data_IF_421172128435
#
_entry.id   IF_421172128435
#
_cell.length_a   1.000
_cell.length_b   1.000
_cell.length_c   1.000
_cell.angle_alpha   90.00
_cell.angle_beta   90.00
_cell.angle_gamma   90.00
#
_symmetry.space_group_name_H-M   'P 1'
#
loop_
_entity.id
_entity.type
_entity.pdbx_description
1 polymer ?
#
# COMPACT_ATOMS: atom_id res chain seq x y z
N UNK A 1 -6.09 14.52 -25.94
CA UNK A 1 -6.13 14.34 -24.27
C UNK A 1 -7.51 13.36 -24.68
N UNK A 2 -7.33 12.21 -24.46
CA UNK A 2 -8.19 11.42 -24.05
C UNK A 2 -8.97 11.41 -23.40
N UNK A 3 -10.99 11.00 -23.47
CA UNK A 3 -11.44 11.75 -22.24
C UNK A 3 -11.39 11.41 -20.96
N UNK A 4 -10.99 9.93 -20.88
CA UNK A 4 -11.08 9.20 -19.57
C UNK A 4 -9.87 9.78 -18.67
N UNK A 5 -9.21 10.83 -18.81
CA UNK A 5 -8.01 11.88 -18.16
C UNK A 5 -9.20 12.73 -17.26
N UNK A 6 -10.37 12.87 -18.12
CA UNK A 6 -11.23 13.99 -17.07
C UNK A 6 -12.73 13.72 -16.51
N UNK A 7 -12.64 12.01 -16.34
CA UNK A 7 -13.72 11.61 -15.46
C UNK A 7 -13.68 11.63 -14.43
N UNK A 8 -14.61 12.53 -13.90
CA UNK A 8 -14.91 13.27 -12.36
C UNK A 8 -14.49 12.13 -11.34
N UNK A 9 -14.70 10.70 -11.65
CA UNK A 9 -14.50 9.46 -10.98
C UNK A 9 -12.90 9.52 -10.33
N UNK A 10 -12.18 9.72 -11.30
CA UNK A 10 -11.06 9.30 -11.47
C UNK A 10 -9.78 10.25 -11.40
N UNK A 11 -10.44 11.86 -12.56
CA UNK A 11 -9.87 12.59 -13.12
C UNK A 11 -8.10 12.83 -11.96
N UNK A 12 -8.46 13.21 -10.85
CA UNK A 12 -7.04 13.89 -10.22
C UNK A 12 -6.34 12.84 -10.04
N UNK A 13 -6.41 11.14 -9.62
CA UNK A 13 -5.48 10.42 -9.42
C UNK A 13 -4.77 9.64 -10.92
N UNK A 14 -5.60 9.35 -12.20
CA UNK A 14 -5.04 9.49 -13.37
C UNK A 14 -4.90 10.70 -14.17
N UNK A 15 -4.89 11.75 -13.56
CA UNK A 15 -4.52 12.84 -13.87
C UNK A 15 -2.84 13.03 -13.63
N UNK A 16 -2.59 12.17 -12.57
CA UNK A 16 -1.09 12.50 -12.03
C UNK A 16 0.04 10.95 -13.20
N UNK A 17 -0.42 10.47 -12.65
CA UNK A 17 -0.35 9.45 -14.22
C UNK A 17 0.18 9.88 -15.44
N UNK A 18 -0.66 10.02 -15.86
CA UNK A 18 -0.78 10.45 -17.44
C UNK A 18 0.26 12.07 -17.38
N UNK A 19 0.74 12.96 -16.13
CA UNK A 19 1.23 13.96 -16.39
C UNK A 19 2.95 13.48 -16.16
N UNK A 20 3.00 12.52 -15.54
CA UNK A 20 4.26 11.62 -14.77
C UNK A 20 4.79 10.89 -16.26
N UNK A 21 3.87 10.42 -17.06
CA UNK A 21 4.12 9.80 -18.52
C UNK A 21 3.72 8.18 -17.60
N UNK A 22 3.20 7.96 -16.93
CA UNK A 22 3.60 6.46 -16.62
C UNK A 22 2.21 5.71 -17.49
N UNK A 23 1.19 6.43 -17.91
CA UNK A 23 0.15 5.48 -18.70
C UNK A 23 0.48 6.11 -20.23
N UNK A 24 0.14 7.35 -20.29
CA UNK A 24 0.68 7.86 -22.02
C UNK A 24 1.83 7.91 -22.16
N UNK A 25 2.28 7.20 -23.82
CA UNK A 25 3.32 6.96 -24.32
C UNK A 25 4.34 7.66 -24.55
N UNK A 26 4.10 9.36 -24.92
CA UNK A 26 4.54 10.61 -25.16
C UNK A 26 5.61 11.17 -24.80
N UNK A 27 6.57 10.38 -23.57
CA UNK A 27 7.65 10.62 -22.66
C UNK A 27 8.50 9.84 -22.08
N UNK A 28 9.09 8.83 -23.07
CA UNK A 28 10.48 7.90 -22.71
C UNK A 28 11.46 8.82 -21.80
N UNK A 29 12.21 9.75 -21.90
CA UNK A 29 12.86 10.43 -20.97
C UNK A 29 12.19 10.56 -19.60
N UNK A 30 11.08 11.20 -19.14
CA UNK A 30 10.73 11.20 -18.30
C UNK A 30 9.86 9.79 -17.59
N UNK A 31 9.64 9.43 -17.67
CA UNK A 31 9.49 7.65 -18.02
C UNK A 31 10.72 7.13 -17.31
N UNK A 32 12.07 7.07 -18.16
CA UNK A 32 13.32 6.56 -17.61
C UNK A 32 13.44 7.49 -15.86
N UNK A 33 13.81 8.68 -16.46
CA UNK A 33 14.32 9.78 -15.24
C UNK A 33 13.54 8.77 -14.06
N UNK A 34 12.15 9.09 -14.24
CA UNK A 34 10.93 8.57 -13.38
C UNK A 34 11.00 7.10 -12.48
N UNK A 35 11.50 6.14 -13.06
CA UNK A 35 12.23 4.92 -13.02
C UNK A 35 13.28 4.79 -12.46
N UNK A 36 14.60 5.32 -13.12
CA UNK A 36 15.51 5.09 -12.60
C UNK A 36 16.06 5.60 -11.00
N UNK A 37 15.35 6.67 -10.80
CA UNK A 37 15.57 7.30 -9.35
C UNK A 37 15.74 6.03 -8.10
N UNK A 38 14.22 5.44 -8.32
CA UNK A 38 13.59 4.70 -7.51
C UNK A 38 14.90 3.33 -7.16
N UNK A 39 14.87 3.04 -8.52
CA UNK A 39 15.89 1.82 -8.88
C UNK A 39 17.16 1.67 -7.90
N UNK A 40 17.88 3.08 -8.58
CA UNK A 40 19.26 3.40 -7.59
C UNK A 40 19.23 3.11 -6.39
N UNK A 41 18.45 4.07 -5.62
CA UNK A 41 18.14 4.02 -4.45
C UNK A 41 17.62 2.94 -3.76
N UNK A 42 17.01 1.99 -4.57
CA UNK A 42 16.99 0.43 -3.94
C UNK A 42 18.08 -0.32 -4.07
N UNK A 43 18.59 -0.33 -5.16
CA UNK A 43 19.73 -0.87 -5.08
C UNK A 43 20.84 -0.33 -4.15
N UNK A 44 21.49 1.13 -3.85
CA UNK A 44 22.10 1.56 -2.63
C UNK A 44 21.69 0.94 -1.56
N UNK A 45 20.25 0.81 -1.08
CA UNK A 45 19.92 0.61 0.18
C UNK A 45 19.97 -0.76 0.05
N UNK A 46 20.07 -2.06 -0.76
CA UNK A 46 20.47 -3.08 -0.64
C UNK A 46 21.55 -3.34 -0.78
N UNK A 47 23.26 -3.10 -0.83
CA UNK A 47 24.36 -2.88 -0.36
C UNK A 47 24.68 -2.56 0.90
N UNK A 48 23.40 -1.04 0.91
CA UNK A 48 23.76 -0.82 2.54
C UNK A 48 23.55 -1.47 3.43
N UNK A 49 22.48 -2.58 3.35
CA UNK A 49 22.08 -3.86 4.16
C UNK A 49 22.74 -5.00 4.25
N UNK A 50 23.42 -5.27 2.99
CA UNK A 50 24.59 -6.39 2.80
C UNK A 50 25.57 -6.34 3.78
N UNK A 51 26.10 -4.12 3.71
CA UNK A 51 27.40 -4.26 4.60
C UNK A 51 27.15 -4.37 5.99
N UNK A 52 26.23 -3.81 6.33
CA UNK A 52 25.91 -3.81 7.95
C UNK A 52 25.13 -4.56 8.62
N UNK A 53 24.69 -5.29 7.99
CA UNK A 53 23.66 -6.44 8.52
C UNK A 53 23.97 -6.74 9.96
N UNK A 54 25.40 -7.00 10.36
CA UNK A 54 25.58 -7.22 11.41
C UNK A 54 26.51 -6.35 12.49
N UNK A 55 26.47 -5.52 12.32
CA UNK A 55 26.82 -4.04 12.79
C UNK A 55 26.17 -3.75 14.43
N UNK A 56 24.54 -3.60 13.43
CA UNK A 56 23.24 -2.80 14.49
C UNK A 56 22.36 -3.62 14.01
N UNK A 57 21.78 -4.51 14.52
CA UNK A 57 20.29 -5.29 14.83
C UNK A 57 19.21 -4.29 14.49
N UNK A 58 19.37 -3.16 15.31
CA UNK A 58 18.11 -2.21 15.59
C UNK A 58 18.18 -1.26 14.15
N UNK A 59 18.90 -0.95 13.67
CA UNK A 59 19.44 -0.17 12.83
C UNK A 59 18.94 -1.17 11.23
N UNK A 60 19.57 -2.50 11.33
CA UNK A 60 19.42 -3.30 10.03
C UNK A 60 17.95 -3.44 9.91
N UNK A 61 17.35 -3.38 10.94
CA UNK A 61 15.75 -3.84 11.12
C UNK A 61 14.77 -2.87 10.57
N UNK A 62 15.22 -1.30 11.36
CA UNK A 62 14.47 -0.33 10.43
C UNK A 62 14.82 -0.09 9.09
N UNK A 63 15.90 -0.26 8.69
CA UNK A 63 16.38 -0.08 7.16
C UNK A 63 15.98 -1.16 6.61
N UNK A 64 15.68 -2.38 6.72
CA UNK A 64 14.55 -3.73 6.15
C UNK A 64 13.47 -3.41 6.19
N UNK A 65 12.18 -2.75 7.29
CA UNK A 65 11.25 -2.52 7.43
C UNK A 65 11.03 -1.30 6.11
N UNK A 66 12.02 -0.45 5.94
CA UNK A 66 11.78 0.89 4.98
C UNK A 66 12.37 -0.12 3.71
N UNK A 67 12.83 -0.87 3.32
CA UNK A 67 13.09 -1.67 2.15
C UNK A 67 12.24 -2.13 1.85
N UNK A 68 11.16 -3.25 2.27
CA UNK A 68 9.57 -3.71 2.43
C UNK A 68 8.71 -3.30 1.67
N UNK A 69 8.48 -1.52 2.53
CA UNK A 69 7.88 -0.24 2.12
C UNK A 69 8.21 -0.12 0.85
N UNK A 70 9.47 0.14 0.67
CA UNK A 70 9.90 0.64 -1.38
C UNK A 70 9.46 -0.67 -1.82
N UNK A 71 9.63 -1.69 -1.74
CA UNK A 71 9.58 -3.02 -2.41
C UNK A 71 8.10 -2.90 -3.28
N UNK A 72 7.43 -2.52 -1.96
CA UNK A 72 5.93 -2.10 -2.82
C UNK A 72 5.51 -1.50 -3.76
N UNK A 73 6.25 -0.10 -3.50
CA UNK A 73 6.23 0.84 -4.91
C UNK A 73 6.94 0.72 -5.61
N UNK A 74 7.92 0.14 -5.87
CA UNK A 74 9.08 -0.74 -6.98
C UNK A 74 7.72 -1.95 -7.76
N UNK A 75 7.06 -2.33 -7.47
CA UNK A 75 5.87 -3.08 -7.60
C UNK A 75 5.07 -2.89 -8.44
N UNK A 76 4.32 -1.72 -8.03
CA UNK A 76 3.37 -0.70 -8.63
C UNK A 76 3.60 -0.07 -9.74
N UNK A 77 4.99 0.21 -9.78
CA UNK A 77 5.90 1.34 -10.67
C UNK A 77 6.28 0.21 -11.92
N UNK A 78 6.65 -1.11 -11.99
CA UNK A 78 6.33 -2.07 -12.73
C UNK A 78 5.34 -2.34 -13.42
N UNK A 79 4.26 -2.35 -12.26
CA UNK A 79 3.00 -2.90 -12.65
C UNK A 79 2.62 -1.74 -14.06
N UNK A 80 2.25 -0.02 -13.71
CA UNK A 80 2.07 0.53 -14.37
C UNK A 80 2.72 0.85 -15.86
N UNK A 81 3.90 0.23 -15.92
CA UNK A 81 4.95 0.21 -16.84
C UNK A 81 5.02 -0.12 -17.74
N UNK A 82 4.19 -1.94 -16.95
CA UNK A 82 4.60 -2.71 -17.95
C UNK A 82 3.05 -3.32 -18.80
N UNK A 83 1.69 -2.73 -18.08
CA UNK A 83 0.94 -2.91 -18.23
C UNK A 83 -0.19 -1.37 -19.01
N UNK A 84 0.22 -0.24 -19.35
CA UNK A 84 0.04 0.73 -19.41
C UNK A 84 -1.51 0.77 -20.63
N UNK A 85 -1.65 0.01 -21.16
CA UNK A 85 -2.84 -0.19 -21.78
C UNK A 85 -3.86 -0.86 -21.29
N UNK A 86 -3.68 -1.58 -20.72
CA UNK A 86 -4.45 -2.36 -19.61
C UNK A 86 -5.32 -1.62 -18.78
N UNK A 87 -4.75 -0.71 -18.29
CA UNK A 87 -5.09 0.72 -17.33
C UNK A 87 -5.83 1.27 -18.58
N UNK A 88 -5.02 1.93 -19.42
CA UNK A 88 -6.49 3.04 -20.26
C UNK A 88 -7.41 2.37 -20.66
N UNK A 89 -7.46 1.13 -21.19
CA UNK A 89 -8.79 0.31 -21.69
C UNK A 89 -9.69 0.45 -20.83
N UNK A 90 -9.12 -0.39 -19.36
CA UNK A 90 -10.10 -0.16 -18.33
C UNK A 90 -10.04 0.91 -17.13
N UNK A 91 -9.81 2.55 -17.43
CA UNK A 91 -10.32 3.29 -17.29
C UNK A 91 -11.47 3.72 -18.76
N UNK A 92 -11.23 3.69 -19.73
CA UNK A 92 -11.86 3.90 -20.99
C UNK A 92 -13.40 3.25 -20.93
N UNK A 93 -13.39 2.32 -20.68
CA UNK A 93 -14.42 1.25 -20.29
C UNK A 93 -15.06 1.70 -19.29
N UNK A 94 -14.68 2.30 -17.76
CA UNK A 94 -15.33 2.82 -16.96
C UNK A 94 -15.79 3.89 -16.62
N UNK A 95 -15.25 4.96 -17.51
CA UNK A 95 -15.63 5.90 -18.34
C UNK A 95 -16.89 5.84 -18.86
N UNK A 96 -16.91 4.91 -20.27
CA UNK A 96 -18.24 4.80 -20.97
C UNK A 96 -18.88 4.23 -20.34
N UNK A 97 -19.23 3.77 -19.08
CA UNK A 97 -20.30 3.30 -18.14
C UNK A 97 -20.78 3.71 -17.31
N UNK A 98 -19.63 5.03 -16.06
CA UNK A 98 -20.47 5.82 -16.27
C UNK A 98 -20.94 7.38 -17.00
N UNK A 99 -20.96 7.19 -18.21
CA UNK A 99 -21.49 8.20 -19.32
C UNK A 99 -22.86 7.45 -19.43
N UNK A 100 -22.91 6.34 -19.77
CA UNK A 100 -24.05 5.72 -20.01
C UNK A 100 -24.97 5.91 -18.51
N UNK A 101 -25.05 5.32 -17.26
CA UNK A 101 -25.58 5.69 -15.81
C UNK A 101 -25.78 7.04 -15.74
N UNK A 102 -24.60 8.12 -15.89
CA UNK A 102 -25.35 9.81 -15.97
C UNK A 102 -26.03 10.13 -16.89
N UNK A 103 -26.37 9.36 -18.06
CA UNK A 103 -27.32 9.73 -19.40
C UNK A 103 -28.67 8.84 -18.80
N UNK A 104 -28.35 7.71 -18.71
CA UNK A 104 -30.03 6.79 -19.05
C UNK A 104 -30.21 6.56 -17.86
N UNK A 105 -29.62 6.64 -16.71
CA UNK A 105 -29.58 5.81 -15.20
C UNK A 105 -31.01 6.56 -14.48
N UNK A 106 -31.38 6.12 -13.83
CA UNK A 106 -32.21 6.38 -12.63
C UNK A 106 -32.40 7.54 -12.03
N UNK A 107 -33.16 8.67 -11.53
CA UNK A 107 -32.62 9.50 -10.77
C UNK A 107 -32.27 9.10 -9.45
N UNK A 108 -32.52 8.26 -8.73
CA UNK A 108 -31.83 7.79 -7.59
C UNK A 108 -30.27 7.08 -7.77
N UNK A 109 -30.29 6.53 -9.15
CA UNK A 109 -28.83 5.51 -9.79
C UNK A 109 -27.58 6.67 -9.68
N UNK A 110 -28.33 8.12 -10.46
CA UNK A 110 -27.76 9.12 -10.70
C UNK A 110 -27.02 9.61 -9.75
N UNK A 111 -28.02 9.86 -8.53
CA UNK A 111 -28.19 10.32 -7.07
C UNK A 111 -26.61 9.91 -6.42
N UNK A 112 -26.84 8.28 -6.37
CA UNK A 112 -25.99 8.03 -6.03
C UNK A 112 -24.50 8.01 -6.58
N UNK A 113 -24.42 8.06 -7.97
CA UNK A 113 -23.10 8.34 -8.99
C UNK A 113 -22.55 9.90 -8.82
N UNK A 114 -23.43 10.66 -8.48
CA UNK A 114 -23.03 11.65 -8.16
C UNK A 114 -21.97 11.94 -6.51
N UNK A 115 -22.99 11.45 -6.17
CA UNK A 115 -22.65 11.26 -4.23
C UNK A 115 -21.22 10.51 -4.10
N UNK A 116 -21.15 9.06 -4.75
CA UNK A 116 -19.72 8.55 -4.62
C UNK A 116 -18.48 8.90 -5.48
N UNK A 117 -18.76 10.34 -6.54
CA UNK A 117 -18.00 11.14 -7.26
C UNK A 117 -17.56 12.10 -6.22
N UNK A 118 -18.40 13.38 -5.35
CA UNK A 118 -17.86 13.92 -4.75
C UNK A 118 -17.31 13.30 -3.63
N UNK A 119 -17.13 11.68 -3.40
CA UNK A 119 -16.42 11.31 -2.34
C UNK A 119 -14.85 10.70 -2.78
N UNK A 120 -15.07 10.20 -3.78
CA UNK A 120 -13.45 10.22 -4.47
C UNK A 120 -12.77 11.31 -4.83
N UNK A 121 -13.16 12.29 -5.08
CA UNK A 121 -12.76 13.74 -5.58
C UNK A 121 -11.91 14.43 -3.65
N UNK A 122 -13.41 14.12 -2.88
CA UNK A 122 -12.70 14.08 -1.94
C UNK A 122 -11.11 13.67 -1.24
N UNK A 123 -11.50 12.14 -1.44
CA UNK A 123 -10.14 11.25 -1.26
C UNK A 123 -8.65 11.47 -1.69
N UNK A 124 -9.62 11.91 -3.11
CA UNK A 124 -7.99 11.75 -4.02
C UNK A 124 -7.51 13.46 -3.31
N UNK A 125 -8.51 14.62 -3.20
CA UNK A 125 -7.55 15.76 -2.67
C UNK A 125 -6.68 15.37 -1.49
N UNK A 126 -7.00 14.74 -0.57
CA UNK A 126 -6.75 14.46 0.97
C UNK A 126 -5.23 13.60 0.93
N UNK A 127 -5.44 12.77 -0.50
CA UNK A 127 -4.11 11.97 -0.63
C UNK A 127 -3.54 13.25 -1.21
N UNK A 128 -3.38 13.99 -2.16
CA UNK A 128 -2.39 14.83 -2.38
C UNK A 128 -1.78 16.11 -1.25
N UNK A 129 -2.57 16.07 -0.34
CA UNK A 129 -2.17 17.23 0.89
C UNK A 129 -1.62 16.13 2.25
N UNK A 130 -1.71 14.53 1.92
CA UNK A 130 -0.70 13.73 2.61
C UNK A 130 0.46 13.44 1.99
N UNK A 131 0.50 13.23 0.89
CA UNK A 131 1.57 13.31 0.00
C UNK A 131 2.65 14.88 0.74
N UNK A 132 1.93 16.07 0.35
CA UNK A 132 2.76 17.22 0.45
C UNK A 132 2.92 17.19 1.87
N UNK A 133 2.13 17.08 3.07
CA UNK A 133 2.68 16.24 4.00
C UNK A 133 4.05 16.14 4.46
N UNK A 134 3.52 14.56 3.74
CA UNK A 134 4.66 13.02 4.34
C UNK A 134 6.18 14.18 3.41
N UNK A 135 6.38 14.76 2.42
CA UNK A 135 7.38 15.02 1.87
C UNK A 135 8.01 16.38 2.50
N UNK A 136 7.16 17.55 3.19
CA UNK A 136 8.06 17.91 4.21
C UNK A 136 8.14 17.64 5.25
N UNK A 137 7.55 16.96 5.68
CA UNK A 137 8.12 15.59 7.08
C UNK A 137 9.74 15.32 6.23
N UNK A 138 10.02 14.47 5.17
CA UNK A 138 11.38 14.58 4.88
C UNK A 138 12.02 15.32 4.95
N UNK A 139 11.70 16.56 4.28
CA UNK A 139 12.55 17.76 4.31
C UNK A 139 12.89 17.90 5.74
N UNK A 140 12.47 17.99 6.86
CA UNK A 140 12.63 18.16 7.76
C UNK A 140 13.27 16.81 8.55
N UNK A 141 13.37 15.92 8.06
CA UNK A 141 14.11 14.45 8.93
C UNK A 141 16.06 14.37 9.15
N UNK A 142 16.50 15.16 8.81
CA UNK A 142 17.79 15.12 9.15
C UNK A 142 17.75 16.16 10.89
N UNK A 143 16.48 16.83 10.95
CA UNK A 143 16.81 17.95 12.04
C UNK A 143 16.45 16.64 13.03
N UNK A 144 16.02 15.74 13.18
CA UNK A 144 15.67 14.24 14.50
C UNK A 144 16.63 13.69 14.40
N UNK A 145 17.87 14.41 14.13
CA UNK A 145 18.96 13.15 14.55
C UNK A 145 20.58 14.16 14.57
N UNK A 146 21.08 14.20 15.63
CA UNK A 146 22.28 14.49 16.44
C UNK A 146 23.71 14.61 15.18
N UNK A 147 23.33 13.81 13.99
CA UNK A 147 24.31 14.08 12.38
C UNK A 147 23.58 13.65 11.62
N UNK A 148 24.84 13.97 10.45
CA UNK A 148 24.01 13.52 9.11
C UNK A 148 23.68 12.11 9.06
N UNK A 149 22.04 12.33 8.36
CA UNK A 149 21.53 11.40 8.09
C UNK A 149 20.24 11.13 6.72
N UNK A 150 20.39 10.52 5.93
CA UNK A 150 19.22 10.48 4.93
C UNK A 150 18.65 10.12 5.50
N UNK A 151 17.55 10.75 4.84
CA UNK A 151 15.72 9.53 5.07
C UNK A 151 15.95 8.32 4.69
N UNK A 152 16.82 8.00 3.80
CA UNK A 152 17.19 6.44 3.10
C UNK A 152 18.42 6.27 3.43
N UNK A 153 19.06 5.46 4.32
CA UNK A 153 20.10 5.25 4.27
C UNK A 153 20.59 4.08 2.88
N UNK A 154 21.60 5.13 1.96
CA UNK A 154 22.24 3.86 1.05
C UNK A 154 23.61 4.21 0.54
N UNK A 155 24.29 3.29 0.03
CA UNK A 155 25.56 2.86 -0.09
C UNK A 155 25.65 2.84 -1.51
N UNK A 156 27.19 3.76 -1.92
CA UNK A 156 27.14 3.29 -3.41
C UNK A 156 28.90 2.92 -3.49
N UNK A 157 29.45 2.11 -4.56
CA UNK A 157 30.44 2.05 -4.61
C UNK A 157 31.19 2.76 -4.76
N UNK A 158 32.22 3.34 -4.56
CA UNK A 158 33.48 4.44 -4.40
C UNK A 158 33.01 5.76 -4.43
N UNK A 159 31.98 5.98 -3.67
CA UNK A 159 30.84 7.20 -3.16
C UNK A 159 30.39 7.19 -1.54
N UNK A 160 30.79 7.68 -1.10
CA UNK A 160 30.87 7.99 0.43
C UNK A 160 29.30 9.39 0.50
N UNK A 161 28.49 8.80 0.72
CA UNK A 161 27.08 9.65 0.26
C UNK A 161 27.11 10.31 1.80
N UNK A 162 27.92 10.32 2.83
CA UNK A 162 28.04 11.32 4.15
C UNK A 162 28.59 12.50 3.98
N UNK A 163 29.56 12.53 3.09
CA UNK A 163 30.69 13.28 2.45
C UNK A 163 29.91 14.54 1.76
N UNK A 164 30.54 15.83 2.34
CA UNK A 164 30.19 17.03 1.10
C UNK A 164 31.22 17.16 -0.10
N UNK A 165 30.17 17.32 -1.42
CA UNK A 165 28.75 17.46 -1.71
C UNK A 165 27.70 16.50 -1.62
N UNK A 166 28.59 15.33 -2.12
CA UNK A 166 27.58 14.06 -2.19
C UNK A 166 26.37 14.17 -0.74
N UNK A 167 26.31 14.53 0.23
CA UNK A 167 25.65 13.82 1.39
C UNK A 167 24.43 15.42 0.76
N UNK A 168 24.55 16.20 0.04
CA UNK A 168 23.55 17.73 -0.11
C UNK A 168 23.25 17.00 -1.31
N UNK A 169 23.54 16.75 -2.51
CA UNK A 169 22.81 16.67 -3.39
C UNK A 169 22.26 15.21 -3.16
N UNK A 170 22.98 14.50 -2.41
CA UNK A 170 21.48 12.83 -2.25
C UNK A 170 20.56 13.06 -1.30
N UNK A 171 20.29 13.58 -0.76
CA UNK A 171 19.38 14.27 0.26
C UNK A 171 18.29 15.06 -0.49
N UNK A 172 19.13 16.03 -1.36
CA UNK A 172 17.84 16.87 -2.23
C UNK A 172 17.28 16.12 -3.20
N UNK A 173 18.22 15.25 -3.62
CA UNK A 173 17.57 13.83 -4.64
C UNK A 173 16.45 13.07 -3.97
N UNK A 174 16.61 12.55 -2.94
CA UNK A 174 15.78 11.59 -1.84
C UNK A 174 14.49 12.47 -1.55
N UNK A 175 14.69 13.90 -1.18
CA UNK A 175 13.23 14.59 -0.82
C UNK A 175 12.62 14.99 -1.92
N UNK A 176 13.63 15.87 -2.91
CA UNK A 176 12.82 16.37 -4.25
C UNK A 176 12.18 15.37 -5.16
N UNK A 177 12.98 14.38 -5.55
CA UNK A 177 12.57 13.71 -6.19
C UNK A 177 11.93 11.95 -5.73
N UNK A 178 12.84 11.51 -4.99
CA UNK A 178 11.99 10.50 -4.62
C UNK A 178 11.39 10.03 -4.00
N UNK A 179 10.68 11.13 -2.52
CA UNK A 179 9.55 10.77 -2.00
C UNK A 179 8.04 11.33 -2.23
N UNK A 180 8.79 12.34 -2.86
CA UNK A 180 7.23 12.42 -3.93
C UNK A 180 6.73 11.24 -4.90
N UNK A 181 8.16 10.77 -5.55
CA UNK A 181 8.06 9.69 -6.41
C UNK A 181 7.24 8.51 -5.75
N UNK A 182 7.36 8.42 -4.67
CA UNK A 182 6.90 7.14 -3.69
C UNK A 182 5.27 7.29 -3.50
N UNK A 183 5.03 8.51 -2.99
CA UNK A 183 3.62 8.82 -2.75
C UNK A 183 3.22 8.92 -3.52
N UNK A 184 3.06 9.39 -4.64
CA UNK A 184 2.52 9.59 -5.76
C UNK A 184 2.22 8.40 -6.76
N UNK A 185 3.01 7.51 -6.69
CA UNK A 185 2.80 5.77 -6.82
C UNK A 185 2.03 4.82 -6.14
N UNK A 186 2.03 5.82 -5.00
CA UNK A 186 1.34 4.62 -3.67
C UNK A 186 -0.30 4.88 -3.38
N UNK A 187 -0.67 6.44 -2.94
CA UNK A 187 -1.70 6.62 -2.85
C UNK A 187 -2.73 7.02 -4.22
N UNK A 188 -2.55 7.45 -4.97
CA UNK A 188 -3.39 7.28 -6.20
C UNK A 188 -3.70 6.06 -6.76
N UNK A 189 -2.80 5.13 -6.46
CA UNK A 189 -2.70 3.12 -7.24
C UNK A 189 -3.68 3.15 -5.95
N UNK A 190 -3.29 3.00 -4.79
CA UNK A 190 -4.74 2.67 -3.83
C UNK A 190 -5.81 3.28 -3.56
N UNK A 191 -5.87 4.69 -4.27
CA UNK A 191 -7.47 5.59 -4.43
C UNK A 191 -8.16 4.31 -5.91
N UNK A 192 -7.65 4.30 -7.09
CA UNK A 192 -7.98 3.59 -8.00
C UNK A 192 -8.46 2.51 -7.52
N UNK A 193 -7.74 1.67 -6.66
CA UNK A 193 -8.57 0.28 -6.10
C UNK A 193 -9.96 0.96 -5.74
N UNK A 194 -9.57 1.75 -4.68
CA UNK A 194 -10.78 1.65 -3.69
C UNK A 194 -11.94 2.29 -4.55
N UNK A 195 -11.95 3.40 -5.33
CA UNK A 195 -12.80 3.86 -6.88
C UNK A 195 -13.35 2.67 -7.48
N UNK A 196 -12.26 1.89 -7.72
CA UNK A 196 -13.03 0.46 -8.57
C UNK A 196 -14.26 -0.03 -7.73
N UNK A 197 -14.08 -0.55 -6.40
CA UNK A 197 -14.60 -1.45 -5.28
C UNK A 197 -16.15 -0.51 -5.33
N UNK A 198 -16.10 0.79 -5.13
CA UNK A 198 -17.08 1.67 -4.78
C UNK A 198 -18.02 1.73 -6.03
N UNK A 199 -16.95 1.74 -7.54
CA UNK A 199 -17.83 2.17 -8.77
C UNK A 199 -18.67 0.31 -9.15
N UNK A 200 -17.66 -0.66 -8.26
CA UNK A 200 -18.27 -1.59 -8.52
C UNK A 200 -19.79 -2.60 -8.03
N UNK A 201 -19.64 -2.34 -6.52
CA UNK A 201 -20.54 -2.00 -5.75
C UNK A 201 -21.99 -1.36 -6.50
N UNK A 202 -21.77 -0.23 -6.55
CA UNK A 202 -22.41 0.79 -7.58
C UNK A 202 -23.71 0.03 -8.67
N UNK A 203 -22.57 -0.73 -9.75
CA UNK A 203 -23.36 -1.27 -11.11
C UNK A 203 -23.58 -2.70 -10.54
N UNK A 204 -23.40 -3.49 -9.80
CA UNK A 204 -24.05 -4.49 -9.40
C UNK A 204 -25.68 -4.05 -8.46
N UNK A 205 -25.40 -2.96 -7.78
CA UNK A 205 -26.81 -2.57 -7.12
C UNK A 205 -28.04 -2.20 -8.08
N UNK A 206 -27.44 -1.27 -9.11
CA UNK A 206 -27.61 -0.98 -10.80
C UNK A 206 -28.84 -2.47 -11.18
N UNK A 207 -27.56 -3.43 -11.54
CA UNK A 207 -28.22 -4.33 -11.70
C UNK A 207 -29.25 -5.06 -11.04
N UNK A 208 -29.38 -5.12 -9.70
CA UNK A 208 -30.31 -5.72 -9.16
C UNK A 208 -31.71 -4.93 -8.92
N UNK A 209 -31.67 -4.04 -8.91
CA UNK A 209 -32.75 -3.16 -9.36
C UNK A 209 -33.41 -2.89 -10.67
N UNK A 210 -32.36 -3.12 -11.93
CA UNK A 210 -33.18 -3.70 -13.07
C UNK A 210 -33.87 -4.84 -13.29
N UNK A 211 -33.35 -6.12 -12.42
CA UNK A 211 -33.68 -7.50 -12.48
C UNK A 211 -35.07 -7.42 -11.67
N UNK A 212 -34.89 -7.10 -10.64
CA UNK A 212 -36.38 -6.46 -9.41
C UNK A 212 -37.79 -5.48 -10.50
N UNK A 213 -37.24 -4.92 -11.50
CA UNK A 213 -38.24 -3.96 -12.09
C UNK A 213 -38.33 -4.61 -13.71
N UNK A 214 -38.15 -6.17 -13.80
CA UNK A 214 -38.69 -6.73 -14.83
C UNK A 214 -40.50 -7.19 -14.39
N UNK A 215 -41.50 -6.39 -14.76
CA UNK A 215 -42.34 -6.49 -14.60
C UNK A 215 -43.59 -6.36 -16.13
N UNK A 216 -42.90 -6.52 -17.32
CA UNK A 216 -43.10 -6.48 -18.45
C UNK A 216 -45.04 -7.48 -18.96
N UNK A 217 -45.44 -7.45 -19.78
CA UNK A 217 -46.52 -8.51 -19.16
C UNK A 217 -46.32 -9.44 -20.68
N UNK A 218 -46.02 -8.63 -21.30
CA UNK A 218 -45.65 -9.40 -22.89
C UNK A 218 -44.43 -10.11 -22.75
N UNK A 219 -44.50 -11.73 -22.57
CA UNK A 219 -43.11 -12.58 -22.86
C UNK A 219 -41.90 -12.27 -23.37
N UNK A 220 -42.34 -11.56 -24.87
CA UNK A 220 -41.18 -11.43 -25.73
C UNK A 220 -40.59 -9.67 -24.90
N UNK A 221 -41.08 -8.95 -24.64
CA UNK A 221 -40.52 -7.97 -24.21
C UNK A 221 -39.87 -8.28 -22.43
N UNK A 222 -40.24 -9.35 -21.78
CA UNK A 222 -39.62 -9.54 -20.52
C UNK A 222 -38.70 -10.45 -20.70
N UNK A 223 -38.18 -11.69 -22.05
CA UNK A 223 -37.08 -11.75 -21.94
C UNK A 223 -36.32 -10.87 -22.79
N UNK A 224 -36.35 -9.98 -23.93
CA UNK A 224 -35.37 -9.31 -23.83
C UNK A 224 -34.59 -7.86 -22.89
N UNK A 225 -35.59 -8.01 -22.04
CA UNK A 225 -35.15 -7.21 -20.44
C UNK A 225 -34.25 -8.44 -19.99
N UNK A 226 -34.57 -9.33 -19.64
CA UNK A 226 -33.98 -9.73 -19.23
C UNK A 226 -32.66 -10.66 -19.74
N UNK A 227 -32.73 -10.55 -21.11
CA UNK A 227 -31.20 -10.78 -22.16
C UNK A 227 -30.03 -9.39 -21.73
N UNK A 228 -30.88 -8.06 -21.65
CA UNK A 228 -30.29 -7.18 -21.41
C UNK A 228 -29.32 -7.20 -19.75
N UNK A 229 -30.61 -7.42 -19.01
CA UNK A 229 -29.82 -7.66 -17.63
C UNK A 229 -28.20 -8.95 -17.62
N UNK A 230 -28.44 -10.02 -18.29
CA UNK A 230 -27.89 -10.90 -18.55
C UNK A 230 -25.98 -10.38 -19.40
N UNK A 231 -26.65 -9.53 -19.67
CA UNK A 231 -25.33 -8.81 -20.90
C UNK A 231 -25.06 -7.69 -20.19
N UNK A 232 -25.45 -6.79 -19.09
CA UNK A 232 -24.66 -6.50 -18.38
C UNK A 232 -24.42 -6.87 -16.83
N UNK A 233 -24.65 -8.11 -16.15
CA UNK A 233 -24.12 -8.83 -15.72
C UNK A 233 -22.38 -8.94 -16.31
N UNK A 234 -22.60 -9.75 -17.44
CA UNK A 234 -21.25 -10.13 -17.98
C UNK A 234 -20.16 -8.65 -18.16
N UNK A 235 -20.71 -7.91 -18.22
CA UNK A 235 -19.85 -6.27 -18.34
C UNK A 235 -19.40 -6.49 -16.94
N UNK A 236 -20.23 -6.50 -15.77
CA UNK A 236 -19.61 -6.86 -14.50
C UNK A 236 -18.67 -7.72 -14.29
N UNK A 237 -18.61 -8.62 -14.85
CA UNK A 237 -17.82 -10.19 -14.37
C UNK A 237 -16.77 -9.44 -15.62
N UNK A 238 -16.57 -9.03 -16.57
CA UNK A 238 -15.35 -8.57 -17.18
C UNK A 238 -14.81 -7.57 -16.81
N UNK A 239 -15.38 -6.49 -16.08
CA UNK A 239 -14.60 -5.32 -15.01
C UNK A 239 -14.18 -6.21 -13.76
N UNK A 240 -14.66 -6.94 -13.50
CA UNK A 240 -13.75 -7.90 -12.54
C UNK A 240 -12.44 -8.58 -12.60
N UNK A 241 -12.62 -9.15 -13.87
CA UNK A 241 -11.44 -9.85 -14.26
C UNK A 241 -10.55 -8.51 -14.95
N UNK A 242 -10.79 -7.68 -15.23
CA UNK A 242 -9.98 -6.63 -15.92
C UNK A 242 -9.14 -5.72 -14.47
N UNK A 243 -9.92 -5.69 -13.20
CA UNK A 243 -9.05 -5.30 -12.07
C UNK A 243 -8.32 -6.38 -11.44
N UNK A 244 -8.83 -7.56 -11.22
CA UNK A 244 -7.73 -8.55 -11.19
C UNK A 244 -6.79 -9.12 -11.70
N UNK A 245 -6.50 -9.06 -13.01
CA UNK A 245 -5.47 -9.02 -14.00
C UNK A 245 -4.53 -8.01 -13.86
N UNK A 246 -5.01 -6.77 -13.28
CA UNK A 246 -4.34 -5.54 -13.20
C UNK A 246 -3.86 -5.35 -11.86
N UNK A 247 -4.59 -6.09 -10.79
CA UNK A 247 -4.09 -5.92 -8.83
C UNK A 247 -3.93 -7.30 -8.74
N UNK A 248 -3.89 -8.41 -9.08
CA UNK A 248 -3.69 -9.48 -8.63
C UNK A 248 -2.33 -9.54 -7.82
N UNK A 249 -1.30 -8.85 -8.65
CA UNK A 249 -0.06 -9.04 -8.26
C UNK A 249 0.79 -7.98 -7.17
N UNK A 250 -0.22 -7.03 -7.50
CA UNK A 250 0.04 -6.23 -6.05
C UNK A 250 -0.31 -6.55 -5.00
N UNK A 251 -1.75 -6.72 -4.63
CA UNK A 251 -2.54 -7.71 -3.69
C UNK A 251 -1.36 -9.00 -3.16
N UNK A 252 -0.79 -10.03 -3.90
CA UNK A 252 0.33 -10.61 -3.55
C UNK A 252 1.31 -10.53 -2.72
N UNK A 253 2.22 -9.46 -3.35
CA UNK A 253 2.98 -8.63 -3.01
C UNK A 253 2.61 -7.71 -1.46
N UNK A 254 1.59 -7.08 -1.38
CA UNK A 254 0.87 -6.30 -0.17
C UNK A 254 0.77 -7.10 0.86
N UNK A 255 0.43 -8.48 0.74
CA UNK A 255 0.06 -9.50 2.00
C UNK A 255 1.79 -9.88 2.35
N UNK A 256 2.50 -10.61 1.35
CA UNK A 256 3.72 -10.82 1.74
C UNK A 256 4.58 -10.20 2.51
N UNK A 257 4.42 -9.14 1.87
CA UNK A 257 5.69 -7.64 2.33
C UNK A 257 5.10 -7.53 3.78
N UNK A 258 3.10 -7.30 4.17
CA UNK A 258 3.13 -7.35 5.43
C UNK A 258 3.40 -8.35 6.56
N UNK A 259 3.33 -9.87 6.09
CA UNK A 259 3.52 -10.86 6.93
C UNK A 259 5.72 -10.40 7.22
N UNK A 260 6.13 -10.27 6.28
CA UNK A 260 7.20 -9.92 6.48
C UNK A 260 7.54 -9.19 7.35
N UNK A 261 6.92 -7.75 7.82
CA UNK A 261 7.42 -6.85 8.54
C UNK A 261 6.85 -7.71 9.84
N UNK A 262 5.55 -8.36 9.98
CA UNK A 262 5.21 -8.61 11.37
C UNK A 262 6.20 -9.43 11.77
N UNK A 263 6.91 -10.87 10.80
CA UNK A 263 7.80 -11.71 11.62
C UNK A 263 9.02 -10.84 11.65
N UNK A 264 9.53 -10.33 11.24
CA UNK A 264 10.52 -8.67 11.80
C UNK A 264 10.32 -8.13 13.33
N UNK A 265 9.24 -7.89 13.27
CA UNK A 265 9.06 -7.37 14.90
C UNK A 265 8.77 -8.37 15.53
N UNK A 266 8.23 -9.72 15.28
CA UNK A 266 7.94 -10.51 15.97
C UNK A 266 9.42 -11.24 16.73
N UNK A 267 10.59 -11.20 15.82
CA UNK A 267 11.82 -11.54 15.91
C UNK A 267 12.71 -10.73 17.01
N UNK A 268 12.51 -9.10 16.62
CA UNK A 268 12.67 -8.41 17.50
C UNK A 268 12.32 -8.95 18.84
N UNK A 269 10.95 -8.80 19.56
CA UNK A 269 9.96 -8.97 20.60
C UNK A 269 10.98 -10.33 21.01
N UNK A 270 11.60 -11.33 20.63
CA UNK A 270 12.26 -12.65 20.90
C UNK A 270 13.58 -12.70 21.10
N UNK A 271 14.37 -11.45 20.99
CA UNK A 271 15.65 -11.09 21.80
C UNK A 271 15.48 -10.44 23.21
N UNK A 272 14.61 -10.21 23.29
CA UNK A 272 14.42 -10.01 24.82
C UNK A 272 14.46 -10.81 25.80
N UNK A 273 14.44 -12.41 25.05
CA UNK A 273 14.46 -13.03 25.81
C UNK A 273 16.04 -13.49 26.12
N UNK A 274 17.08 -13.17 24.92
CA UNK A 274 18.21 -13.71 24.91
C UNK A 274 19.01 -13.00 26.23
N UNK A 275 18.27 -11.47 27.16
CA UNK A 275 19.10 -11.05 27.79
C UNK A 275 19.19 -11.95 29.38
N UNK A 276 18.18 -12.72 29.37
CA UNK A 276 17.95 -13.96 30.23
C UNK A 276 19.50 -14.65 30.56
N UNK A 277 19.50 -15.13 29.02
CA UNK A 277 20.46 -16.52 29.14
C UNK A 277 22.08 -15.82 28.76
N UNK A 278 21.79 -14.36 28.48
CA UNK A 278 23.20 -13.55 28.92
C UNK A 278 23.90 -13.50 30.41
N UNK A 279 22.53 -12.87 31.30
CA UNK A 279 22.65 -12.67 32.51
C UNK A 279 23.13 -14.38 33.24
N UNK A 280 22.90 -15.72 32.63
CA UNK A 280 23.04 -16.43 33.26
C UNK A 280 24.71 -16.75 32.76
N UNK A 281 25.43 -16.47 31.38
CA UNK A 281 26.48 -16.67 31.38
C UNK A 281 26.97 -16.22 31.90
N UNK A 282 27.29 -14.85 32.44
CA UNK A 282 28.18 -13.79 33.44
C UNK A 282 28.87 -15.12 34.51
N UNK A 283 29.93 -14.77 35.10
CA UNK A 283 30.37 -15.19 36.04
C UNK A 283 29.93 -14.77 37.38
N UNK A 284 28.38 -14.88 37.65
CA UNK A 284 27.77 -14.53 38.81
C UNK A 284 28.28 -15.42 40.16
N UNK A 285 28.59 -16.76 39.95
CA UNK A 285 29.48 -17.45 40.69
C UNK A 285 30.77 -17.07 41.44
N UNK A 286 31.45 -15.79 40.66
CA UNK A 286 32.63 -15.32 40.95
C UNK A 286 32.11 -14.11 42.31
N UNK A 287 30.95 -13.83 41.76
CA UNK A 287 30.39 -12.65 42.49
C UNK A 287 30.18 -12.37 43.76
N UNK A 288 30.22 -11.43 44.56
CA UNK A 288 29.35 -11.16 45.60
C UNK A 288 27.93 -11.46 45.97
N UNK A 289 27.28 -12.00 47.14
CA UNK A 289 26.18 -11.69 47.23
C UNK A 289 24.88 -10.98 46.49
N UNK A 290 25.23 -9.62 46.55
CA UNK A 290 24.49 -8.91 45.59
C UNK A 290 24.53 -8.89 44.82
N UNK A 291 25.35 -9.36 43.79
CA UNK A 291 25.97 -9.40 42.14
C UNK A 291 25.04 -10.66 42.20
N UNK A 292 24.70 -12.00 43.01
CA UNK A 292 24.20 -13.40 43.34
C UNK A 292 22.48 -12.91 43.13
N UNK A 293 22.72 -11.74 44.03
CA UNK A 293 20.99 -11.49 44.22
C UNK A 293 20.22 -10.82 43.05
N UNK A 294 21.17 -10.04 42.33
CA UNK A 294 20.88 -8.92 41.17
C UNK A 294 20.65 -9.97 39.81
N UNK A 295 21.40 -11.14 40.03
CA UNK A 295 21.35 -12.05 39.14
C UNK A 295 19.96 -12.55 38.78
N UNK A 296 19.25 -13.08 40.22
CA UNK A 296 18.35 -13.88 40.16
C UNK A 296 16.93 -12.55 40.10
N UNK A 297 17.25 -11.19 40.58
CA UNK A 297 16.06 -10.56 40.51
C UNK A 297 16.12 -10.35 38.79
N UNK A 298 16.91 -10.22 38.14
CA UNK A 298 17.50 -10.05 36.63
C UNK A 298 16.37 -11.15 35.75
N UNK A 299 16.39 -12.61 35.84
CA UNK A 299 16.35 -13.90 35.88
C UNK A 299 15.04 -13.70 35.62
N UNK A 300 14.80 -13.53 36.93
CA UNK A 300 12.97 -13.73 37.19
C UNK A 300 12.28 -12.60 36.45
N UNK A 301 12.62 -10.95 36.11
CA UNK A 301 11.91 -9.97 35.58
C UNK A 301 12.20 -10.78 34.23
N UNK A 302 12.72 -11.26 33.33
CA UNK A 302 13.30 -11.40 31.88
C UNK A 302 12.18 -12.76 31.68
N UNK A 303 11.73 -13.48 32.93
CA UNK A 303 10.22 -14.67 32.50
C UNK A 303 9.48 -13.68 32.50
N UNK A 304 8.74 -12.41 32.19
CA UNK A 304 8.14 -11.56 31.45
C UNK A 304 8.76 -10.75 30.50
N UNK A 305 8.41 -11.50 29.12
CA UNK A 305 9.30 -10.81 28.02
C UNK A 305 8.70 -9.47 27.55
N UNK A 306 9.42 -8.82 26.96
CA UNK A 306 8.75 -7.44 26.18
C UNK A 306 7.43 -7.54 26.00
N UNK A 307 6.48 -7.08 25.68
CA UNK A 307 5.09 -7.24 24.79
C UNK A 307 5.14 -5.69 24.11
N UNK A 308 4.76 -5.58 22.94
CA UNK A 308 4.16 -4.13 22.88
C UNK A 308 2.80 -4.59 22.92
N UNK A 309 1.99 -3.48 23.37
CA UNK A 309 0.36 -3.33 23.11
C UNK A 309 0.07 -2.17 22.35
N UNK A 310 -0.83 -2.98 21.53
CA UNK A 310 -1.72 -1.70 20.49
C UNK A 310 -2.34 -1.42 21.59
N UNK A 311 -2.37 0.32 21.20
CA UNK A 311 -3.21 1.36 22.16
C UNK A 311 -3.00 0.84 23.52
N UNK A 312 -2.06 0.03 24.15
CA UNK A 312 -2.68 -0.15 25.43
C UNK A 312 -3.01 -1.33 25.82
N UNK A 313 -3.88 -1.95 25.05
CA UNK A 313 -5.22 -2.92 25.44
C UNK A 313 -4.90 -4.25 24.35
N UNK A 314 -4.23 -4.18 23.51
CA UNK A 314 -4.00 -5.63 22.75
C UNK A 314 -2.48 -5.44 22.34
N UNK A 315 -1.47 -6.87 22.98
CA UNK A 315 -0.39 -7.33 23.18
C UNK A 315 -0.49 -7.77 21.62
N UNK A 316 0.94 -6.79 21.11
CA UNK A 316 1.43 -7.51 19.88
C UNK A 316 2.17 -8.48 19.69
N UNK A 317 1.29 -10.32 19.51
CA UNK A 317 2.36 -11.32 19.46
C UNK A 317 1.48 -11.68 18.23
N UNK A 318 2.42 -12.98 18.31
CA UNK A 318 1.72 -14.06 17.38
C UNK A 318 0.33 -14.46 17.06
N UNK A 319 0.27 -14.88 18.50
CA UNK A 319 -1.16 -15.22 18.92
C UNK A 319 -2.58 -14.14 18.51
N UNK A 320 -1.68 -12.98 19.04
CA UNK A 320 -2.75 -11.87 18.33
C UNK A 320 -3.06 -11.82 17.03
N UNK A 321 -1.78 -11.39 16.45
CA UNK A 321 -1.97 -11.91 14.60
C UNK A 321 -3.27 -13.28 14.03
N UNK A 322 -2.60 -14.47 14.96
CA UNK A 322 -3.63 -15.59 14.68
C UNK A 322 -4.81 -15.37 14.93
N UNK A 323 -5.07 -14.87 16.09
CA UNK A 323 -6.20 -14.42 16.40
C UNK A 323 -7.42 -13.16 15.41
N UNK A 324 -6.52 -12.62 14.90
CA UNK A 324 -7.13 -11.44 14.01
C UNK A 324 -7.15 -12.06 12.60
N UNK A 325 -6.67 -13.01 12.14
CA UNK A 325 -6.68 -13.91 10.89
C UNK A 325 -7.98 -15.13 11.14
N UNK A 326 -8.00 -15.49 12.77
CA UNK A 326 -9.38 -16.39 12.70
C UNK A 326 -10.65 -15.37 12.88
N UNK A 327 -10.63 -14.57 13.56
CA UNK A 327 -11.56 -13.39 13.67
C UNK A 327 -12.07 -12.74 12.17
N UNK A 328 -11.49 -12.79 11.19
CA UNK A 328 -11.46 -11.80 9.39
C UNK A 328 -12.01 -13.25 8.96
N UNK A 329 -11.24 -14.81 9.01
CA UNK A 329 -11.88 -16.19 9.07
C UNK A 329 -13.36 -16.00 9.10
N UNK A 330 -13.68 -16.04 10.28
CA UNK A 330 -15.06 -16.01 10.77
C UNK A 330 -16.18 -15.31 10.21
N UNK A 331 -15.66 -13.94 10.39
CA UNK A 331 -16.41 -12.69 10.01
C UNK A 331 -16.65 -12.72 8.41
N UNK A 332 -15.79 -13.33 7.51
CA UNK A 332 -16.20 -13.59 6.35
C UNK A 332 -17.18 -14.79 5.74
N UNK A 333 -16.87 -16.10 6.74
CA UNK A 333 -17.86 -16.98 6.52
C UNK A 333 -19.31 -16.71 6.80
N UNK A 334 -19.01 -15.84 8.12
CA UNK A 334 -20.38 -15.44 8.43
C UNK A 334 -21.03 -14.29 7.14
N UNK A 335 -20.56 -13.91 6.96
CA UNK A 335 -21.16 -12.76 5.51
C UNK A 335 -21.31 -14.00 4.47
N UNK A 336 -20.38 -14.61 4.14
CA UNK A 336 -20.85 -15.87 3.06
C UNK A 336 -22.32 -16.52 3.23
N UNK A 337 -22.55 -17.37 4.72
CA UNK A 337 -23.61 -17.70 5.34
C UNK A 337 -24.80 -17.04 5.28
N UNK A 338 -24.64 -15.58 5.66
CA UNK A 338 -25.63 -14.53 5.21
C UNK A 338 -26.26 -14.12 3.87
N UNK A 339 -25.44 -14.02 3.18
CA UNK A 339 -25.78 -14.19 1.33
C UNK A 339 -25.92 -15.43 0.85
N UNK A 340 -26.23 -16.51 1.76
CA UNK A 340 -26.59 -17.51 1.10
C UNK A 340 -28.41 -17.89 1.61
#
# INVERSE_FOLDING_TARGET
MTSYENLPLYAENVKVFVKVGLIDSIGWTKRFLFCFIPIITYVGQIIHIFKSWNENIGETSMNLHILLLKTHCLVRLWLMVRKPKDFERFFQCVEQWYRDIERNGDPQMVGTLKEITKRTQLLSKMTIYVAAGGTIAAFFYPLSFDGRKHMITVQYPFVDALQTPFFEFLFLLQVLCLAPIILVLTLPFTNIYLISLMFGELVLKDLCVKLRNIRSENEETMLQEFKKCIAYHQKIIALCDDLQDLLSMDGFFHVALFGMMLCMLHFFLSMSLEVANAVYDTPWYRGNLEMRKCVITMIARCQKPLQMTAGGIYPMTMETFQAILRVSYSYFSLLQGLNQ
#
